data_IF_121225030965
#
_entry.id   IF_121225030965
#
_cell.length_a   1.000
_cell.length_b   1.000
_cell.length_c   1.000
_cell.angle_alpha   90.00
_cell.angle_beta   90.00
_cell.angle_gamma   90.00
#
_symmetry.space_group_name_H-M   'P 1'
#
loop_
_entity.id
_entity.type
_entity.pdbx_description
1 polymer ?
#
# COMPACT_ATOMS: atom_id res chain seq x y z
N UNK A 1 13.51 11.40 -6.83
CA UNK A 1 12.89 11.85 -8.07
C UNK A 1 13.79 11.48 -9.36
N UNK A 2 14.68 11.53 -9.76
CA UNK A 2 14.89 11.17 -10.82
C UNK A 2 15.29 9.26 -11.07
N UNK A 3 15.35 8.64 -9.85
CA UNK A 3 14.78 7.07 -9.26
C UNK A 3 13.46 6.79 -9.85
N UNK A 4 12.43 7.82 -9.61
CA UNK A 4 11.17 7.22 -9.14
C UNK A 4 10.31 7.49 -10.98
N UNK A 5 11.54 8.29 -11.33
CA UNK A 5 10.99 8.25 -12.71
C UNK A 5 12.16 7.15 -13.81
N UNK A 6 13.11 6.80 -13.17
CA UNK A 6 13.43 5.48 -13.84
C UNK A 6 12.70 4.37 -13.76
N UNK A 7 12.31 3.91 -12.28
CA UNK A 7 11.05 2.84 -11.80
C UNK A 7 10.08 2.99 -13.08
N UNK A 8 9.62 4.54 -12.84
CA UNK A 8 8.32 4.82 -13.91
C UNK A 8 8.53 4.17 -15.09
N UNK A 9 9.39 4.50 -15.92
CA UNK A 9 9.85 4.35 -17.36
C UNK A 9 9.98 3.12 -17.64
N UNK A 10 10.14 2.14 -16.70
CA UNK A 10 10.26 0.82 -17.51
C UNK A 10 8.91 0.69 -16.76
N UNK A 11 7.87 0.40 -16.03
CA UNK A 11 6.85 0.50 -15.35
C UNK A 11 5.85 -0.13 -16.52
N UNK A 12 5.24 -0.96 -17.05
CA UNK A 12 4.01 -1.25 -18.01
C UNK A 12 2.49 -0.39 -17.37
N UNK A 13 2.61 -0.17 -16.46
CA UNK A 13 1.42 -0.40 -15.51
C UNK A 13 1.08 1.22 -15.44
N UNK A 14 -0.40 2.12 -15.36
CA UNK A 14 -0.19 3.42 -14.80
C UNK A 14 -0.13 3.35 -13.40
N UNK A 15 -0.06 2.63 -12.74
CA UNK A 15 -0.01 2.72 -11.08
C UNK A 15 1.38 2.25 -10.53
N UNK A 16 2.20 2.97 -9.90
CA UNK A 16 3.27 2.23 -9.34
C UNK A 16 3.16 2.69 -8.41
N UNK A 17 3.44 1.45 -6.68
CA UNK A 17 2.98 1.74 -5.54
C UNK A 17 4.42 1.72 -4.79
N UNK A 18 4.89 2.93 -3.85
CA UNK A 18 5.80 2.87 -3.36
C UNK A 18 5.88 2.58 -1.82
N UNK A 19 6.24 1.44 -1.27
CA UNK A 19 6.39 0.75 -0.04
C UNK A 19 7.85 1.34 0.94
N UNK A 20 8.81 1.40 0.30
CA UNK A 20 10.64 1.51 1.12
C UNK A 20 10.16 3.18 1.20
N UNK A 21 10.60 3.03 1.93
CA UNK A 21 10.48 4.18 3.05
C UNK A 21 8.78 4.53 3.59
N UNK A 22 8.51 5.56 3.10
CA UNK A 22 7.08 6.21 3.22
C UNK A 22 6.38 5.73 1.72
N UNK A 23 5.18 5.37 2.49
CA UNK A 23 4.02 4.89 1.37
C UNK A 23 3.35 6.09 0.60
N UNK A 24 3.42 5.86 -0.81
CA UNK A 24 2.86 6.75 -1.97
C UNK A 24 2.33 5.70 -3.03
N UNK A 25 1.27 6.24 -3.73
CA UNK A 25 0.59 5.97 -5.09
C UNK A 25 0.89 6.45 -5.87
N UNK A 26 1.62 6.35 -7.10
CA UNK A 26 1.64 7.72 -7.82
C UNK A 26 0.59 6.85 -9.35
N UNK A 27 0.50 7.93 -9.99
CA UNK A 27 -0.73 7.04 -10.94
C UNK A 27 0.21 8.35 -12.54
N UNK A 28 0.51 7.46 -13.66
CA UNK A 28 1.36 8.58 -14.56
C UNK A 28 2.44 9.25 -14.23
N UNK A 29 2.93 8.36 -12.83
CA UNK A 29 4.37 9.63 -12.51
C UNK A 29 3.82 10.45 -11.19
N UNK A 30 2.54 10.77 -11.08
CA UNK A 30 2.50 11.51 -10.31
C UNK A 30 1.65 11.14 -8.68
N UNK A 31 1.98 11.69 -7.58
CA UNK A 31 1.40 11.49 -6.57
C UNK A 31 0.27 11.72 -6.38
N UNK A 32 -0.83 10.12 -6.06
CA UNK A 32 -2.40 10.74 -5.62
C UNK A 32 -2.23 11.58 -4.12
N UNK A 33 -2.90 12.63 -3.91
CA UNK A 33 -3.15 13.33 -2.82
C UNK A 33 -4.82 12.22 -2.33
N UNK A 34 -4.61 12.00 -0.54
CA UNK A 34 -5.53 11.59 -0.20
C UNK A 34 -5.90 12.38 0.62
N UNK A 35 -7.45 12.89 1.13
CA UNK A 35 -7.23 13.93 2.26
C UNK A 35 -7.80 13.36 3.52
N UNK A 36 -8.04 12.12 3.43
CA UNK A 36 -8.04 11.01 4.54
C UNK A 36 -6.46 10.61 4.77
N UNK A 37 -5.87 10.40 5.61
CA UNK A 37 -4.45 9.91 6.45
C UNK A 37 -4.71 8.37 6.62
N UNK A 38 -6.30 7.81 7.16
CA UNK A 38 -6.63 6.79 7.48
C UNK A 38 -6.98 5.83 6.18
N UNK A 39 -7.48 6.88 5.02
CA UNK A 39 -8.00 6.20 4.17
C UNK A 39 -7.00 5.70 3.22
N UNK A 40 -5.42 6.66 3.17
CA UNK A 40 -4.56 5.77 2.61
C UNK A 40 -3.69 4.64 3.54
N UNK A 41 -3.88 4.80 4.86
CA UNK A 41 -3.31 4.01 5.36
C UNK A 41 -3.95 2.69 5.31
N UNK A 42 -5.39 2.55 5.65
CA UNK A 42 -6.08 1.00 4.65
C UNK A 42 -5.78 0.99 3.68
N UNK A 43 -5.39 1.55 2.63
CA UNK A 43 -4.78 1.16 1.10
C UNK A 43 -3.38 0.37 1.35
N UNK A 44 -2.65 1.21 1.97
CA UNK A 44 -1.22 0.73 2.39
C UNK A 44 -1.31 -0.90 3.05
N UNK A 45 -2.39 -0.95 4.08
CA UNK A 45 -2.53 -2.44 4.56
C UNK A 45 -2.87 -3.17 3.96
N UNK A 46 -4.01 -2.86 2.47
CA UNK A 46 -4.09 -3.73 1.24
C UNK A 46 -2.76 -4.00 0.68
N UNK A 47 -1.77 -3.24 0.31
CA UNK A 47 -0.91 -3.39 -0.24
C UNK A 47 0.18 -4.35 0.44
N UNK A 48 0.48 -4.16 1.87
CA UNK A 48 0.82 -5.34 2.58
C UNK A 48 0.37 -6.79 2.69
N UNK A 49 -0.80 -6.95 2.11
CA UNK A 49 -1.21 -8.22 2.49
C UNK A 49 -1.21 -8.90 1.31
N UNK A 50 -0.44 -7.84 -0.03
CA UNK A 50 0.05 -8.84 -1.25
C UNK A 50 -1.42 -9.44 -2.60
N UNK A 51 -2.46 -8.89 -2.53
CA UNK A 51 -3.59 -9.22 -2.75
C UNK A 51 -4.62 -9.74 -2.25
N UNK A 52 -4.27 -10.13 -1.08
CA UNK A 52 -5.13 -10.96 0.17
C UNK A 52 -6.23 -10.21 0.35
N UNK A 53 -6.80 -10.66 0.77
CA UNK A 53 -8.29 -9.76 1.73
C UNK A 53 -7.95 -9.42 2.70
N UNK A 54 -8.42 -7.95 3.12
CA UNK A 54 -8.33 -7.45 4.37
C UNK A 54 -10.00 -7.47 5.16
N UNK A 55 -9.81 -8.33 6.04
CA UNK A 55 -11.13 -8.10 6.85
C UNK A 55 -11.13 -6.77 7.59
N UNK A 56 -12.80 -6.44 7.69
CA UNK A 56 -12.92 -5.12 8.91
C UNK A 56 -12.22 -5.56 9.87
N UNK A 57 -12.59 -6.41 10.28
CA UNK A 57 -11.98 -6.84 11.78
C UNK A 57 -10.21 -6.19 11.55
N UNK A 58 -9.54 -6.78 10.76
CA UNK A 58 -8.03 -6.42 10.85
C UNK A 58 -8.27 -5.38 10.76
N UNK A 59 -8.55 -4.33 10.09
CA UNK A 59 -8.59 -3.10 9.69
C UNK A 59 -8.92 -2.23 10.35
N UNK A 60 -9.88 -2.45 11.43
CA UNK A 60 -10.03 -1.93 12.77
C UNK A 60 -9.29 -1.74 13.81
N UNK A 61 -8.28 -3.62 13.87
CA UNK A 61 -7.63 -3.29 14.72
C UNK A 61 -5.85 -2.85 14.74
N UNK A 62 -6.16 -2.57 13.41
CA UNK A 62 -4.66 -1.98 13.43
C UNK A 62 -4.55 -0.39 12.70
N UNK A 63 -5.97 0.18 12.29
CA UNK A 63 -5.98 1.40 12.29
C UNK A 63 -6.64 2.31 13.30
N UNK A 64 -7.51 1.68 13.89
CA UNK A 64 -8.42 2.13 15.26
C UNK A 64 -8.12 0.94 16.49
N UNK A 65 -7.09 0.94 17.06
CA UNK A 65 -6.61 -0.01 17.65
C UNK A 65 -7.23 0.78 19.48
N UNK A 66 -7.60 1.77 19.65
CA UNK A 66 -7.67 2.37 20.88
C UNK A 66 -9.28 2.71 20.57
N UNK A 67 -9.82 1.94 19.74
CA UNK A 67 -11.61 2.06 19.53
C UNK A 67 -12.39 0.61 20.26
N UNK A 68 -13.22 0.32 20.17
CA UNK A 68 -13.99 -0.59 20.59
C UNK A 68 -14.52 -1.08 19.51
N UNK A 69 -14.66 -2.23 18.80
CA UNK A 69 -15.26 -2.80 17.74
C UNK A 69 -17.02 -2.54 17.94
N UNK A 70 -17.33 -1.34 17.13
CA UNK A 70 -18.53 -1.18 17.37
C UNK A 70 -19.04 -0.65 15.70
N UNK A 71 -20.61 0.18 15.76
CA UNK A 71 -21.05 0.46 14.64
C UNK A 71 -20.36 1.64 13.83
N UNK A 72 -19.54 2.43 15.32
CA UNK A 72 -19.04 3.71 14.82
C UNK A 72 -17.53 3.16 14.13
N UNK A 73 -16.52 2.27 14.77
CA UNK A 73 -15.66 1.94 14.37
C UNK A 73 -15.83 1.51 12.02
N UNK A 74 -17.03 0.56 12.19
CA UNK A 74 -17.14 0.39 11.74
C UNK A 74 -17.47 1.33 9.91
N UNK A 75 -18.08 2.21 10.85
CA UNK A 75 -18.53 3.91 9.57
C UNK A 75 -17.07 4.12 9.48
N UNK A 76 -16.38 3.99 9.65
CA UNK A 76 -14.87 4.85 9.83
C UNK A 76 -14.11 4.03 8.43
N UNK A 77 -14.25 2.74 8.62
CA UNK A 77 -13.68 1.98 7.86
C UNK A 77 -14.51 1.92 6.57
N UNK A 78 -16.05 2.10 6.24
CA UNK A 78 -16.57 2.02 5.50
C UNK A 78 -16.57 3.54 4.68
N UNK A 79 -16.37 4.80 5.77
CA UNK A 79 -15.77 5.84 4.81
C UNK A 79 -14.54 5.83 4.29
N UNK A 80 -13.93 5.21 5.06
CA UNK A 80 -12.12 5.19 4.28
C UNK A 80 -12.34 4.88 2.94
N UNK A 81 -12.94 3.27 2.85
CA UNK A 81 -12.95 2.79 1.63
C UNK A 81 -13.56 3.58 0.83
N UNK A 82 -14.52 3.99 0.81
CA UNK A 82 -15.14 5.14 -0.21
C UNK A 82 -14.39 6.26 -0.45
N UNK A 83 -13.56 6.69 0.51
CA UNK A 83 -12.70 7.70 0.05
C UNK A 83 -11.50 7.10 -0.52
N UNK A 84 -10.91 6.00 -0.73
CA UNK A 84 -10.00 5.14 -1.09
C UNK A 84 -10.34 5.85 -2.89
N UNK A 85 -11.81 5.18 -2.91
CA UNK A 85 -12.82 4.41 -4.06
C UNK A 85 -12.54 5.95 -4.76
N UNK A 86 -12.92 7.34 -4.42
CA UNK A 86 -12.79 8.52 -4.80
C UNK A 86 -11.43 9.03 -5.43
N UNK A 87 -10.49 8.82 -5.06
CA UNK A 87 -9.53 9.95 -4.85
C UNK A 87 -8.77 8.80 -5.92
N UNK A 88 -9.16 7.55 -6.22
CA UNK A 88 -8.53 6.59 -6.92
C UNK A 88 -9.24 7.00 -8.30
N UNK A 89 -10.91 7.20 -8.48
CA UNK A 89 -11.48 7.35 -9.37
C UNK A 89 -11.05 8.61 -10.42
N UNK A 90 -10.50 9.69 -9.43
CA UNK A 90 -10.17 10.82 -10.12
C UNK A 90 -9.15 10.61 -11.45
N UNK A 91 -8.63 9.52 -11.14
CA UNK A 91 -7.27 9.32 -11.70
C UNK A 91 -8.00 7.66 -13.06
N UNK A 92 -9.21 7.30 -12.85
CA UNK A 92 -9.58 6.13 -13.57
C UNK A 92 -9.25 4.89 -13.57
N UNK A 93 -8.73 5.24 -12.12
CA UNK A 93 -7.93 3.32 -12.06
C UNK A 93 -8.60 2.76 -10.19
N UNK A 94 -9.87 3.20 -10.13
CA UNK A 94 -10.64 3.18 -9.26
C UNK A 94 -10.66 1.37 -9.44
N UNK A 95 -10.73 0.66 -10.07
CA UNK A 95 -10.85 -0.64 -10.58
C UNK A 95 -9.56 -1.34 -10.25
N UNK A 96 -8.01 -0.77 -9.46
CA UNK A 96 -7.11 -1.70 -8.51
C UNK A 96 -7.80 -1.96 -7.17
N UNK A 97 -8.30 -1.58 -6.53
CA UNK A 97 -9.19 -1.98 -5.17
C UNK A 97 -10.46 -2.10 -5.46
N UNK A 98 -10.74 -3.08 -4.87
CA UNK A 98 -12.67 -3.66 -4.38
C UNK A 98 -12.52 -3.54 -2.98
N UNK A 99 -13.52 -3.06 -2.44
CA UNK A 99 -14.13 -2.98 -1.14
C UNK A 99 -15.40 -3.36 -1.33
N UNK A 100 -16.08 -3.80 0.35
CA UNK A 100 -17.30 -4.37 0.36
C UNK A 100 -17.43 -3.60 2.44
N UNK A 101 -18.87 -4.09 2.72
CA UNK A 101 -18.68 -3.56 4.33
C UNK A 101 -17.76 -4.57 4.96
N UNK A 102 -17.42 -5.75 4.57
CA UNK A 102 -16.59 -7.10 4.75
C UNK A 102 -15.31 -6.73 4.95
N UNK A 103 -14.85 -6.66 3.94
CA UNK A 103 -13.35 -6.98 3.51
C UNK A 103 -13.19 -6.19 2.01
N UNK A 104 -11.75 -5.52 2.11
CA UNK A 104 -11.01 -4.90 0.80
C UNK A 104 -9.89 -5.32 0.99
N UNK A 105 -9.31 -5.00 -0.94
CA UNK A 105 -8.49 -5.83 -1.41
C UNK A 105 -7.56 -4.99 -2.63
N UNK A 106 -6.46 -5.08 -2.86
CA UNK A 106 -5.96 -4.52 -4.26
C UNK A 106 -5.76 -5.49 -5.14
N UNK A 107 -6.01 -4.78 -6.21
CA UNK A 107 -5.43 -6.26 -7.62
C UNK A 107 -4.29 -5.72 -7.67
N UNK A 108 -3.58 -7.35 -7.14
CA UNK A 108 -1.69 -6.74 -7.31
C UNK A 108 -1.55 -6.71 -9.04
N UNK A 109 -2.10 -7.17 -10.23
CA UNK A 109 -1.84 -7.65 -11.84
C UNK A 109 -2.32 -6.39 -12.60
N UNK A 110 -2.83 -4.86 -11.25
CA UNK A 110 -2.74 -3.85 -11.98
C UNK A 110 -2.61 -2.91 -11.64
N UNK A 111 -1.23 -3.08 -10.48
CA UNK A 111 0.00 -2.28 -9.92
C UNK A 111 1.30 -2.83 -10.04
N UNK A 112 2.37 -1.97 -10.51
CA UNK A 112 3.67 -1.97 -10.20
C UNK A 112 3.75 -1.67 -8.47
N UNK A 113 4.84 -2.50 -8.09
CA UNK A 113 4.90 -1.94 -6.43
C UNK A 113 6.63 -2.55 -6.09
N UNK A 114 7.21 -1.58 -5.53
CA UNK A 114 8.84 -2.09 -4.82
C UNK A 114 8.85 -3.20 -4.02
N UNK A 115 8.00 -3.38 -3.28
CA UNK A 115 7.90 -4.76 -2.05
C UNK A 115 7.43 -5.63 -3.15
N UNK A 116 6.41 -5.61 -3.93
CA UNK A 116 6.21 -7.00 -5.04
C UNK A 116 7.08 -7.72 -6.01
N UNK A 117 8.36 -6.53 -6.07
CA UNK A 117 9.64 -6.30 -7.22
C UNK A 117 10.55 -7.14 -6.88
N UNK A 118 10.82 -7.12 -5.03
CA UNK A 118 11.83 -7.18 -4.55
C UNK A 118 11.49 -8.91 -4.07
N UNK A 119 10.13 -9.44 -3.75
CA UNK A 119 9.79 -10.52 -3.78
C UNK A 119 9.88 -11.68 -4.38
N UNK A 120 10.00 -10.57 -6.24
CA UNK A 120 10.03 -11.68 -7.37
C UNK A 120 12.19 -11.72 -7.56
N UNK A 121 12.68 -10.96 -6.85
CA UNK A 121 14.08 -11.11 -6.64
C UNK A 121 14.88 -9.36 -7.55
N UNK A 122 13.88 -8.96 -8.38
CA UNK A 122 14.33 -7.51 -9.24
C UNK A 122 15.55 -6.96 -8.40
N UNK A 123 16.62 -6.75 -9.22
CA UNK A 123 17.94 -6.40 -8.85
C UNK A 123 17.64 -4.94 -8.71
N UNK A 124 17.10 -4.09 -9.43
CA UNK A 124 16.72 -2.81 -9.14
C UNK A 124 15.77 -2.84 -7.82
N UNK A 125 14.76 -3.70 -7.07
CA UNK A 125 14.33 -3.71 -6.14
C UNK A 125 15.23 -4.05 -4.92
N UNK A 126 16.13 -4.46 -5.07
CA UNK A 126 16.82 -5.29 -4.00
C UNK A 126 17.76 -3.99 -3.90
N UNK A 127 18.36 -3.02 -4.67
CA UNK A 127 19.18 -2.44 -4.32
C UNK A 127 18.80 -0.87 -3.81
N UNK A 128 17.21 -1.07 -4.04
CA UNK A 128 16.64 0.13 -3.74
C UNK A 128 16.11 0.12 -2.16
N UNK A 129 15.57 -1.86 -1.87
CA UNK A 129 15.56 -2.05 -0.48
C UNK A 129 17.00 -1.42 0.19
N UNK A 130 18.36 -1.56 -0.24
CA UNK A 130 19.37 -2.35 0.82
C UNK A 130 19.41 -0.52 0.66
N UNK A 131 19.21 0.38 0.16
CA UNK A 131 19.95 1.53 0.48
C UNK A 131 18.53 2.77 1.29
N UNK A 132 17.61 2.05 1.39
CA UNK A 132 16.08 2.70 2.20
C UNK A 132 15.96 1.62 3.60
N UNK A 133 16.03 0.49 3.54
CA UNK A 133 15.90 -0.48 4.77
C UNK A 133 14.95 0.00 5.58
N UNK A 134 13.57 0.45 5.14
CA UNK A 134 12.48 1.11 5.70
C UNK A 134 11.41 0.77 4.79
N UNK A 135 10.57 0.28 5.38
CA UNK A 135 9.85 -0.52 4.63
C UNK A 135 7.64 0.30 5.54
N UNK A 136 7.07 0.91 4.96
CA UNK A 136 5.70 1.77 5.11
C UNK A 136 5.91 2.08 6.85
N UNK A 137 7.57 3.11 6.50
CA UNK A 137 7.57 3.38 8.00
C UNK A 137 6.65 4.25 9.06
N UNK A 138 5.92 4.52 8.38
CA UNK A 138 4.31 5.89 9.00
C UNK A 138 3.91 4.93 9.71
N UNK A 139 3.59 3.38 9.51
CA UNK A 139 2.91 2.31 9.96
C UNK A 139 3.68 1.55 11.07
N UNK A 140 2.81 1.73 12.47
CA UNK A 140 3.31 0.77 13.30
C UNK A 140 3.27 -0.97 12.95
N UNK A 141 1.91 -1.55 12.52
CA UNK A 141 1.86 -2.59 12.14
C UNK A 141 2.32 -3.54 10.50
N UNK A 142 3.39 -2.24 10.34
CA UNK A 142 4.34 -2.60 8.73
C UNK A 142 5.69 -3.63 9.10
N UNK A 143 6.02 -3.27 10.62
CA UNK A 143 7.40 -3.75 11.32
C UNK A 143 7.34 -5.38 11.06
N UNK A 144 6.28 -5.98 11.54
CA UNK A 144 6.63 -7.38 10.88
C UNK A 144 6.97 -8.00 9.52
N UNK A 145 6.63 -7.46 8.55
CA UNK A 145 6.98 -7.38 7.18
C UNK A 145 8.28 -6.31 7.00
N UNK A 146 8.78 -5.68 8.08
CA UNK A 146 9.91 -4.54 7.62
C UNK A 146 10.75 -5.95 8.13
N UNK A 147 10.70 -6.41 9.10
CA UNK A 147 11.97 -7.15 9.95
C UNK A 147 12.07 -8.88 8.76
N UNK A 148 11.46 -8.86 8.34
CA UNK A 148 10.86 -10.18 6.82
C UNK A 148 11.87 -9.78 5.89
N UNK A 149 11.58 -8.45 5.89
CA UNK A 149 12.60 -8.30 4.21
C UNK A 149 13.62 -7.51 5.00
N UNK A 150 13.68 -7.44 5.99
CA UNK A 150 15.49 -7.43 6.48
C UNK A 150 16.19 -8.42 6.34
N UNK A 151 15.43 -9.47 6.97
CA UNK A 151 16.65 -10.80 6.77
C UNK A 151 16.51 -11.57 5.48
N UNK A 152 15.57 -11.04 4.54
CA UNK A 152 15.86 -11.33 3.09
C UNK A 152 16.87 -10.85 2.41
N UNK A 153 16.89 -9.62 2.90
CA UNK A 153 17.89 -8.37 1.84
C UNK A 153 19.35 -8.49 2.64
N UNK A 154 19.40 -8.97 3.47
CA UNK A 154 20.96 -9.63 3.20
C UNK A 154 21.60 -10.68 2.76
N UNK A 155 22.71 -10.07 1.60
CA UNK A 155 22.71 -11.30 0.94
C UNK A 155 24.64 -11.93 2.07
N UNK A 156 23.76 -13.19 2.43
CA UNK A 156 24.53 -14.25 2.87
C UNK A 156 26.00 -13.80 2.32
#
# INVERSE_FOLDING_TARGET
LERARLLSARQKKRVYVRTFGRFDVFIDGMAVYFPNAKAKELLALCVDHRGGTVSIEEAVDKLWEDREYDSRVKNLYRKAVMQIRQALAEYGVEDIFSGSRGCCQIDILKVDCDYYELLKGNPEAVRAWQMTGNYLQEYSWAEETGARLELMGHPI
#
